data_IF_367051839722
#
_entry.id   IF_367051839722
#
_cell.length_a   1.000
_cell.length_b   1.000
_cell.length_c   1.000
_cell.angle_alpha   90.00
_cell.angle_beta   90.00
_cell.angle_gamma   90.00
#
_symmetry.space_group_name_H-M   'P 1'
#
loop_
_entity.id
_entity.type
_entity.pdbx_description
1 polymer ?
#
# COMPACT_ATOMS: atom_id res chain seq x y z
N UNK A 1 7.72 -1.58 5.30
CA UNK A 1 8.22 -0.51 4.60
C UNK A 1 8.30 0.79 5.90
N UNK A 2 9.41 1.87 5.56
CA UNK A 2 9.45 3.42 7.24
C UNK A 2 8.71 4.25 7.16
N UNK A 3 8.77 4.88 7.91
CA UNK A 3 7.88 5.76 8.55
C UNK A 3 7.30 6.43 7.55
N UNK A 4 8.41 7.63 6.82
CA UNK A 4 8.27 8.55 6.03
C UNK A 4 7.41 7.85 4.36
N UNK A 5 7.46 6.63 4.56
CA UNK A 5 7.29 5.95 3.12
C UNK A 5 6.13 5.56 3.45
N UNK A 6 5.49 5.15 4.27
CA UNK A 6 3.90 4.49 4.49
C UNK A 6 3.11 5.92 4.64
N UNK A 7 3.84 6.93 5.27
CA UNK A 7 3.09 8.59 5.30
C UNK A 7 2.74 8.72 4.19
N UNK A 8 3.72 8.82 2.99
CA UNK A 8 3.87 9.44 1.84
C UNK A 8 2.71 8.73 1.05
N UNK A 9 2.67 7.24 1.69
CA UNK A 9 2.02 6.28 0.58
C UNK A 9 0.22 6.97 0.64
N UNK A 10 0.14 6.96 1.76
CA UNK A 10 -1.33 7.83 2.51
C UNK A 10 -1.30 9.01 1.94
N UNK A 11 -0.93 9.82 1.52
CA UNK A 11 -0.64 11.07 0.89
C UNK A 11 -0.72 11.26 -0.31
N UNK A 12 -0.20 10.22 -0.97
CA UNK A 12 -0.42 9.60 -2.76
C UNK A 12 -1.66 9.44 -3.04
N UNK A 13 -2.13 8.39 -2.00
CA UNK A 13 -3.64 7.63 -1.92
C UNK A 13 -4.90 9.11 -2.34
N UNK A 14 -4.39 9.76 -1.01
CA UNK A 14 -5.14 10.89 -1.11
C UNK A 14 -5.55 11.85 -2.66
N UNK A 15 -4.54 12.23 -3.31
CA UNK A 15 -3.68 12.68 -4.51
C UNK A 15 -4.63 11.85 -5.41
N UNK A 16 -4.57 10.69 -5.50
CA UNK A 16 -4.61 9.93 -6.44
C UNK A 16 -6.85 9.61 -6.67
N UNK A 17 -6.83 9.83 -5.16
CA UNK A 17 -8.57 10.06 -5.40
C UNK A 17 -8.89 11.21 -5.61
N UNK A 18 -7.79 12.38 -5.13
CA UNK A 18 -8.41 13.28 -6.69
C UNK A 18 -7.81 13.80 -7.63
N UNK A 19 -7.14 12.85 -8.31
CA UNK A 19 -7.36 12.92 -9.82
C UNK A 19 -8.55 11.76 -10.18
N UNK A 20 -8.80 11.02 -9.77
CA UNK A 20 -10.19 10.11 -10.05
C UNK A 20 -11.16 11.74 -9.82
N UNK A 21 -11.30 12.04 -8.98
CA UNK A 21 -12.66 12.56 -8.86
C UNK A 21 -12.69 14.47 -9.61
N UNK A 22 -11.22 14.67 -10.23
CA UNK A 22 -11.31 15.86 -10.86
C UNK A 22 -10.89 15.79 -12.45
N UNK A 23 -10.00 14.66 -12.70
CA UNK A 23 -9.67 14.71 -14.38
C UNK A 23 -10.75 14.61 -14.97
N UNK A 24 -10.63 15.00 -16.36
CA UNK A 24 -11.21 15.13 -17.25
C UNK A 24 -10.43 13.87 -18.26
N UNK A 25 -8.65 13.37 -18.51
CA UNK A 25 -8.66 12.59 -19.42
C UNK A 25 -9.08 11.14 -18.71
N UNK A 26 -10.20 10.97 -19.87
CA UNK A 26 -10.52 9.51 -20.24
C UNK A 26 -9.94 8.44 -20.08
N UNK A 27 -8.00 8.48 -20.76
CA UNK A 27 -7.37 7.85 -20.60
C UNK A 27 -7.12 7.03 -18.80
N UNK A 28 -7.09 8.09 -18.22
CA UNK A 28 -6.98 7.85 -16.69
C UNK A 28 -8.57 7.17 -16.09
N UNK A 29 -9.70 7.55 -16.48
CA UNK A 29 -11.04 7.31 -15.71
C UNK A 29 -12.13 6.36 -16.53
N UNK A 30 -11.61 5.93 -17.82
CA UNK A 30 -12.19 4.97 -18.51
C UNK A 30 -12.80 4.06 -17.56
N UNK A 31 -14.19 3.57 -17.41
CA UNK A 31 -14.92 2.50 -16.75
C UNK A 31 -14.67 2.94 -15.46
N UNK A 32 -14.80 4.05 -15.02
CA UNK A 32 -14.73 4.52 -13.79
C UNK A 32 -16.39 5.30 -13.66
N UNK A 33 -17.44 4.82 -13.48
CA UNK A 33 -18.38 5.69 -12.79
C UNK A 33 -18.43 6.86 -12.06
N UNK A 34 -19.53 7.14 -12.21
CA UNK A 34 -20.40 8.43 -12.29
C UNK A 34 -20.19 8.81 -10.10
N UNK A 35 -20.81 7.87 -10.25
CA UNK A 35 -20.95 7.62 -8.37
C UNK A 35 -19.95 7.56 -7.30
N UNK A 36 -18.63 6.77 -8.49
CA UNK A 36 -17.27 6.47 -7.95
C UNK A 36 -16.99 7.55 -7.55
N UNK A 37 -16.81 8.33 -8.67
CA UNK A 37 -15.85 9.47 -8.94
C UNK A 37 -16.36 10.62 -7.44
N UNK A 38 -17.98 10.91 -7.78
CA UNK A 38 -18.21 11.65 -6.72
C UNK A 38 -17.91 11.57 -5.38
N UNK A 39 -18.18 10.10 -5.10
CA UNK A 39 -17.68 9.60 -3.81
C UNK A 39 -15.87 9.76 -3.48
N UNK A 40 -15.36 9.60 -4.73
CA UNK A 40 -13.64 9.89 -4.71
C UNK A 40 -13.81 11.66 -4.00
N UNK A 41 -14.71 12.23 -4.73
CA UNK A 41 -14.57 13.86 -4.20
C UNK A 41 -15.17 13.57 -2.79
N UNK A 42 -16.15 13.49 -2.56
CA UNK A 42 -16.38 13.55 -0.95
C UNK A 42 -15.41 12.77 0.08
N UNK A 43 -14.93 11.81 -0.28
CA UNK A 43 -13.63 11.08 0.59
C UNK A 43 -12.57 12.34 0.46
N UNK A 44 -12.05 12.54 -0.45
CA UNK A 44 -10.93 13.55 -0.50
C UNK A 44 -11.21 14.85 0.36
N UNK A 45 -12.38 15.41 0.37
CA UNK A 45 -13.06 16.46 0.85
C UNK A 45 -12.75 16.06 2.58
N UNK A 46 -13.29 15.08 2.44
CA UNK A 46 -13.46 14.41 4.20
C UNK A 46 -12.08 14.17 4.14
N UNK A 47 -10.94 13.62 3.96
CA UNK A 47 -9.31 13.67 4.32
C UNK A 47 -8.57 14.85 4.42
N UNK A 48 -8.71 15.97 3.87
CA UNK A 48 -8.56 17.28 3.92
C UNK A 48 -8.47 17.80 5.30
N UNK A 49 -10.06 17.69 6.04
CA UNK A 49 -9.83 18.20 7.52
C UNK A 49 -9.30 17.08 8.16
N UNK A 50 -8.20 15.74 7.90
CA UNK A 50 -7.59 15.33 9.06
C UNK A 50 -6.36 14.58 8.86
N UNK A 51 -5.90 15.38 7.96
CA UNK A 51 -4.52 15.14 7.31
C UNK A 51 -3.37 15.34 8.73
N UNK A 52 -3.24 16.28 9.69
CA UNK A 52 -2.17 16.44 10.54
C UNK A 52 -1.93 14.95 11.10
N UNK A 53 -2.65 14.01 11.41
CA UNK A 53 -1.79 12.83 12.29
C UNK A 53 -1.39 11.92 10.86
N UNK A 54 -1.31 11.76 9.73
CA UNK A 54 -1.01 10.71 8.46
C UNK A 54 0.05 10.22 9.12
N UNK A 55 1.65 10.70 9.09
CA UNK A 55 2.64 10.33 9.56
C UNK A 55 2.32 9.31 11.18
N UNK A 56 1.92 9.77 12.19
CA UNK A 56 1.69 9.15 13.20
C UNK A 56 0.86 7.85 13.30
N UNK A 57 -0.60 7.87 12.36
CA UNK A 57 -0.99 6.91 12.41
C UNK A 57 -1.03 6.11 11.52
N UNK A 58 0.02 6.60 10.16
CA UNK A 58 0.41 5.28 9.18
C UNK A 58 1.74 5.07 9.83
N UNK A 59 2.54 5.13 11.27
CA UNK A 59 3.64 4.64 11.84
C UNK A 59 3.40 3.67 13.66
N UNK A 60 1.71 3.76 13.93
CA UNK A 60 1.17 3.01 14.49
C UNK A 60 1.76 1.61 14.67
N UNK A 61 1.24 0.65 13.72
CA UNK A 61 1.56 -0.46 13.42
C UNK A 61 3.02 -0.93 14.21
N UNK A 62 4.20 0.21 13.74
CA UNK A 62 5.46 -0.40 14.14
C UNK A 62 5.94 0.18 15.23
N UNK A 63 5.27 1.00 15.91
CA UNK A 63 5.86 2.23 16.82
C UNK A 63 4.99 2.17 18.04
N UNK A 64 3.92 1.65 17.69
CA UNK A 64 2.63 1.09 18.81
C UNK A 64 2.69 0.02 18.87
N UNK A 65 1.60 -1.04 18.08
CA UNK A 65 0.88 -2.02 17.70
C UNK A 65 2.45 -3.38 18.27
N UNK A 66 3.26 -2.74 17.49
CA UNK A 66 4.55 -3.55 17.45
C UNK A 66 4.21 -5.33 16.91
N UNK A 67 3.24 -5.33 16.25
CA UNK A 67 3.13 -6.37 15.58
C UNK A 67 3.54 -7.37 14.40
N UNK A 68 5.27 -6.50 13.65
CA UNK A 68 5.92 -7.21 12.38
C UNK A 68 6.05 -8.33 12.71
N UNK A 69 6.08 -9.32 13.35
CA UNK A 69 6.26 -11.19 13.43
C UNK A 69 5.57 -11.34 12.81
N UNK A 70 4.10 -10.59 12.62
CA UNK A 70 3.02 -11.70 12.20
C UNK A 70 2.04 -10.49 10.98
N UNK A 71 1.53 -9.71 11.68
CA UNK A 71 0.59 -8.49 10.92
C UNK A 71 0.98 -7.83 9.61
N UNK A 72 2.63 -8.02 9.43
CA UNK A 72 3.10 -7.01 8.55
C UNK A 72 3.60 -7.94 7.59
N UNK A 73 3.43 -9.28 7.71
CA UNK A 73 3.70 -10.00 6.70
C UNK A 73 3.08 -11.32 6.19
N UNK A 74 3.15 -11.94 5.07
CA UNK A 74 2.56 -13.39 4.77
C UNK A 74 3.48 -13.96 4.34
N UNK A 75 4.10 -15.01 4.56
CA UNK A 75 5.46 -15.21 4.38
C UNK A 75 5.36 -16.29 3.18
N UNK A 76 5.95 -16.76 2.01
CA UNK A 76 5.44 -17.70 0.86
C UNK A 76 6.70 -18.47 1.02
N UNK A 77 6.60 -20.07 0.31
CA UNK A 77 8.02 -20.64 -0.21
C UNK A 77 7.53 -21.43 -1.11
N UNK A 78 8.40 -21.38 -1.92
CA UNK A 78 8.07 -22.75 -3.12
C UNK A 78 8.33 -24.08 -2.80
N UNK A 79 7.07 -24.86 -3.09
CA UNK A 79 7.16 -26.34 -2.61
C UNK A 79 6.18 -27.20 -3.81
N UNK A 80 7.52 -27.79 -4.10
CA UNK A 80 6.58 -29.62 -4.97
C UNK A 80 5.63 -29.87 -4.74
N UNK A 81 5.68 -29.97 -3.51
CA UNK A 81 4.15 -30.76 -2.81
C UNK A 81 3.09 -29.54 -1.91
N UNK A 82 3.41 -28.24 -2.12
CA UNK A 82 3.02 -27.26 -1.70
C UNK A 82 1.27 -27.53 -2.09
N UNK A 83 0.45 -27.04 -0.69
CA UNK A 83 -1.24 -27.22 -0.89
C UNK A 83 -1.72 -26.23 -1.45
N UNK A 84 -1.16 -24.82 -2.06
CA UNK A 84 -1.17 -23.83 -3.15
C UNK A 84 -0.65 -24.22 -4.21
N UNK A 85 -1.54 -23.77 -5.64
CA UNK A 85 -0.75 -23.66 -6.88
C UNK A 85 -1.62 -22.46 -7.58
N UNK A 86 -2.94 -21.94 -7.13
CA UNK A 86 -4.02 -21.06 -7.87
C UNK A 86 -3.42 -19.46 -7.59
N UNK A 87 -3.29 -18.59 -8.21
CA UNK A 87 -3.02 -17.47 -8.12
C UNK A 87 -3.96 -16.43 -8.71
N UNK A 88 -5.18 -15.73 -8.23
CA UNK A 88 -6.10 -14.60 -8.78
C UNK A 88 -5.82 -13.78 -9.30
N UNK A 89 -6.69 -12.94 -9.83
CA UNK A 89 -6.45 -11.93 -11.07
C UNK A 89 -6.70 -10.56 -10.16
N UNK A 90 -5.72 -9.51 -10.35
CA UNK A 90 -5.57 -8.19 -9.77
C UNK A 90 -5.86 -7.23 -11.14
N UNK A 91 -6.68 -6.05 -10.78
CA UNK A 91 -6.61 -5.31 -11.85
C UNK A 91 -5.57 -5.29 -12.93
N UNK A 92 -5.92 -4.75 -14.21
CA UNK A 92 -4.76 -4.96 -15.62
C UNK A 92 -3.77 -3.78 -15.02
N UNK A 93 -4.32 -2.52 -14.54
CA UNK A 93 -3.26 -1.62 -13.90
C UNK A 93 -2.12 -1.98 -13.11
N UNK A 94 -2.64 -2.86 -12.18
CA UNK A 94 -1.09 -3.17 -11.33
C UNK A 94 0.21 -3.72 -12.32
N UNK A 95 0.88 -3.25 -12.43
CA UNK A 95 2.48 -3.39 -12.95
C UNK A 95 3.09 -4.62 -12.24
N UNK A 96 2.73 -5.08 -11.16
CA UNK A 96 3.73 -6.34 -10.81
C UNK A 96 2.52 -7.25 -11.26
N UNK A 97 1.33 -7.53 -10.62
CA UNK A 97 0.53 -8.39 -11.39
C UNK A 97 0.93 -8.67 -12.89
N UNK A 98 1.02 -7.59 -13.87
CA UNK A 98 1.23 -8.08 -15.22
C UNK A 98 2.44 -8.50 -15.59
N UNK A 99 3.33 -8.01 -14.76
CA UNK A 99 5.16 -8.60 -15.23
C UNK A 99 4.90 -9.89 -14.75
N UNK A 100 4.36 -10.43 -13.62
CA UNK A 100 4.53 -11.41 -12.79
C UNK A 100 3.69 -12.73 -13.25
N UNK A 101 2.65 -11.98 -13.68
CA UNK A 101 1.59 -13.14 -14.70
C UNK A 101 2.55 -13.92 -15.92
N UNK A 102 3.38 -13.23 -16.39
CA UNK A 102 4.18 -13.45 -18.09
C UNK A 102 5.68 -14.28 -17.50
N UNK A 103 6.23 -13.35 -16.90
CA UNK A 103 7.41 -13.82 -16.48
C UNK A 103 8.13 -14.76 -15.16
N UNK A 104 7.36 -14.69 -14.08
CA UNK A 104 7.43 -15.05 -12.93
C UNK A 104 7.69 -16.84 -13.26
N UNK A 105 9.16 -17.38 -13.32
CA UNK A 105 9.19 -18.62 -13.42
C UNK A 105 8.24 -19.52 -12.04
N UNK A 106 7.85 -18.81 -11.09
CA UNK A 106 6.94 -19.69 -10.18
C UNK A 106 5.45 -19.18 -10.32
N UNK A 107 5.23 -18.97 -11.25
CA UNK A 107 3.55 -18.68 -11.69
C UNK A 107 3.12 -20.01 -11.69
N UNK A 108 1.95 -20.22 -11.69
CA UNK A 108 1.49 -21.90 -11.30
C UNK A 108 2.04 -22.79 -10.84
N UNK A 109 3.01 -22.39 -10.16
CA UNK A 109 3.99 -23.72 -9.55
C UNK A 109 3.31 -23.49 -7.79
N UNK A 110 3.50 -24.94 -7.03
CA UNK A 110 3.03 -25.02 -5.90
C UNK A 110 3.46 -24.28 -5.04
N UNK A 111 3.48 -23.94 -3.90
CA UNK A 111 3.72 -23.23 -2.79
C UNK A 111 3.28 -23.69 -1.68
N UNK A 112 3.93 -23.16 -0.07
CA UNK A 112 3.28 -23.09 1.27
C UNK A 112 3.27 -21.49 1.63
N UNK A 113 2.58 -21.60 2.52
CA UNK A 113 2.24 -20.52 3.06
C UNK A 113 3.06 -20.76 4.64
N UNK A 114 4.00 -19.86 4.90
CA UNK A 114 4.90 -19.74 6.41
C UNK A 114 4.25 -19.76 7.36
N UNK A 115 3.52 -18.32 7.40
CA UNK A 115 3.23 -17.59 8.35
C UNK A 115 3.19 -16.04 7.92
N UNK A 116 1.97 -15.26 8.88
CA UNK A 116 1.91 -14.11 8.77
C UNK A 116 0.11 -14.00 8.40
N UNK A 117 -0.38 -12.68 8.26
CA UNK A 117 -1.84 -12.93 8.44
C UNK A 117 -2.00 -11.00 7.87
N UNK A 118 -1.58 -10.71 7.67
CA UNK A 118 -1.27 -9.21 6.72
C UNK A 118 -2.87 -9.06 5.87
N UNK A 119 -3.06 -9.59 5.09
CA UNK A 119 -4.29 -9.70 4.42
C UNK A 119 -5.41 -9.67 5.32
N UNK A 120 -5.65 -10.63 6.57
CA UNK A 120 -6.77 -10.29 7.40
C UNK A 120 -6.52 -9.40 8.50
N UNK A 121 -5.56 -8.67 9.02
CA UNK A 121 -5.51 -7.39 9.53
C UNK A 121 -6.29 -6.35 8.16
N UNK A 122 -5.58 -6.22 7.20
CA UNK A 122 -6.28 -5.59 6.42
C UNK A 122 -8.09 -5.42 6.62
N UNK A 123 -8.23 -6.50 5.92
CA UNK A 123 -9.42 -6.75 6.02
C UNK A 123 -10.59 -6.22 7.84
N UNK A 124 -10.21 -6.91 8.82
CA UNK A 124 -10.58 -6.19 10.14
C UNK A 124 -10.60 -5.14 10.37
N UNK A 125 -9.40 -4.20 9.99
CA UNK A 125 -9.26 -2.64 9.83
C UNK A 125 -10.23 -2.25 8.82
N UNK A 126 -10.55 -2.57 8.14
CA UNK A 126 -11.35 -2.31 6.78
C UNK A 126 -12.84 -2.30 7.46
N UNK A 127 -13.26 -3.46 7.94
CA UNK A 127 -14.97 -3.49 8.58
C UNK A 127 -14.98 -2.65 9.80
N UNK A 128 -13.96 -2.40 10.82
CA UNK A 128 -13.89 -1.48 11.61
C UNK A 128 -13.89 -0.35 11.36
N UNK A 129 -12.86 0.39 10.04
CA UNK A 129 -13.75 1.63 9.91
C UNK A 129 -15.29 2.18 9.10
N UNK A 130 -15.89 1.05 8.84
CA UNK A 130 -17.37 1.27 8.43
C UNK A 130 -17.95 1.07 9.60
N UNK A 131 -17.99 0.20 10.55
CA UNK A 131 -18.81 0.09 12.46
C UNK A 131 -18.17 1.42 12.66
N UNK A 132 -16.69 2.16 12.71
CA UNK A 132 -16.51 3.19 13.76
C UNK A 132 -17.53 4.36 12.98
N UNK A 133 -17.29 4.62 11.28
CA UNK A 133 -18.63 5.66 10.51
C UNK A 133 -20.13 5.36 11.44
N UNK A 134 -21.11 4.05 11.37
CA UNK A 134 -21.83 3.90 12.06
C UNK A 134 -21.86 4.32 13.14
N UNK A 135 -21.24 4.43 14.22
CA UNK A 135 -21.08 4.63 15.28
C UNK A 135 -21.15 6.00 15.47
N UNK A 136 -19.94 6.83 14.45
CA UNK A 136 -20.04 8.43 14.48
C UNK A 136 -21.42 8.75 14.17
N UNK A 137 -21.99 8.10 13.00
CA UNK A 137 -23.35 8.74 12.39
C UNK A 137 -25.20 8.25 13.88
N UNK A 138 -24.48 7.19 14.07
CA UNK A 138 -25.89 6.95 15.28
C UNK A 138 -26.07 7.51 16.31
N UNK A 139 -24.83 7.41 17.17
CA UNK A 139 -24.16 8.04 18.69
C UNK A 139 -25.32 9.58 18.63
N UNK A 140 -25.36 9.88 19.71
CA UNK A 140 -25.91 11.04 19.98
C UNK A 140 -24.19 11.88 20.47
N UNK A 141 -24.45 12.82 20.21
CA UNK A 141 -23.08 14.29 20.13
C UNK A 141 -23.23 14.27 21.75
N UNK A 142 -21.39 14.12 21.81
CA UNK A 142 -21.23 13.92 23.20
C UNK A 142 -21.50 12.74 23.76
N UNK A 143 -21.56 11.49 23.43
CA UNK A 143 -21.41 10.09 23.58
C UNK A 143 -19.98 9.79 23.64
N UNK A 144 -19.69 9.15 25.03
CA UNK A 144 -18.12 8.87 25.33
C UNK A 144 -17.87 7.96 24.87
N UNK A 145 -18.34 6.75 24.27
CA UNK A 145 -18.15 5.75 23.37
C UNK A 145 -18.31 5.91 21.87
N UNK A 146 -18.81 7.03 21.58
CA UNK A 146 -18.33 7.69 20.17
C UNK A 146 -17.54 8.34 19.68
N UNK A 147 -17.24 7.63 18.61
CA UNK A 147 -15.77 7.57 17.80
C UNK A 147 -15.80 9.05 16.58
N UNK A 148 -14.50 9.46 17.10
CA UNK A 148 -14.31 11.22 16.25
C UNK A 148 -14.00 10.83 14.63
N UNK A 149 -13.84 11.56 13.87
CA UNK A 149 -13.60 11.82 12.43
C UNK A 149 -11.86 11.59 12.51
N UNK A 150 -11.15 12.40 13.38
CA UNK A 150 -9.77 12.02 14.15
C UNK A 150 -9.36 10.22 14.25
N UNK A 151 -10.46 9.75 15.11
CA UNK A 151 -10.09 8.41 15.45
C UNK A 151 -10.20 7.48 13.81
N UNK A 152 -11.40 8.04 13.52
CA UNK A 152 -11.44 6.58 11.85
C UNK A 152 -10.32 7.13 10.95
N UNK A 153 -9.70 8.40 10.83
CA UNK A 153 -8.96 9.10 9.83
C UNK A 153 -7.54 8.29 10.28
N UNK A 154 -7.00 8.02 11.44
CA UNK A 154 -6.16 7.79 11.65
C UNK A 154 -6.25 6.01 11.39
N UNK A 155 -7.14 5.48 11.64
CA UNK A 155 -8.00 4.05 11.01
C UNK A 155 -7.61 3.40 9.53
N UNK A 156 -7.55 4.65 8.88
CA UNK A 156 -7.61 4.57 7.36
C UNK A 156 -5.78 4.32 7.35
N UNK A 157 -5.65 5.65 7.79
CA UNK A 157 -3.79 5.86 7.95
C UNK A 157 -2.98 4.65 8.60
N UNK A 158 -3.48 3.71 9.36
CA UNK A 158 -2.91 2.10 9.94
C UNK A 158 -3.38 1.34 8.77
N UNK A 159 -4.40 1.34 8.04
CA UNK A 159 -5.02 0.68 7.22
C UNK A 159 -4.28 0.93 5.48
N UNK A 160 -3.45 1.56 6.09
CA UNK A 160 -2.45 1.82 4.47
C UNK A 160 -1.31 1.41 4.84
N UNK A 161 -0.65 1.33 6.20
CA UNK A 161 0.75 0.73 6.63
C UNK A 161 -0.16 -0.30 6.36
N UNK A 162 -0.76 -1.64 6.56
CA UNK A 162 -0.54 -3.02 6.22
C UNK A 162 -0.97 -3.20 4.60
N UNK A 163 -1.81 -2.18 3.80
CA UNK A 163 -2.15 -2.65 2.90
C UNK A 163 -0.22 -2.64 1.75
N UNK A 164 0.69 -1.17 2.26
CA UNK A 164 1.55 -1.50 1.85
C UNK A 164 2.63 -2.65 1.88
N UNK A 165 2.53 -2.71 3.23
CA UNK A 165 3.26 -3.96 3.64
C UNK A 165 3.32 -5.21 2.53
N UNK A 166 1.76 -5.26 2.18
CA UNK A 166 1.31 -6.22 1.44
C UNK A 166 2.09 -6.30 -0.15
N UNK A 167 2.26 -5.04 -0.39
CA UNK A 167 2.85 -4.76 -1.42
C UNK A 167 4.64 -4.51 -1.39
N UNK A 168 5.20 -4.80 0.13
CA UNK A 168 7.02 -4.68 0.13
C UNK A 168 7.21 -6.57 0.11
N UNK A 169 7.75 -6.65 -1.77
CA UNK A 169 8.09 -8.13 -1.72
C UNK A 169 8.81 -9.31 -0.55
N UNK A 170 10.04 -7.98 0.48
CA UNK A 170 10.61 -9.17 1.43
C UNK A 170 9.29 -9.31 2.33
N UNK A 171 8.39 -9.21 2.38
CA UNK A 171 7.21 -8.70 3.50
C UNK A 171 6.54 -10.16 3.02
N UNK A 172 6.72 -11.00 1.86
CA UNK A 172 6.12 -11.80 1.01
C UNK A 172 6.91 -13.15 0.97
N UNK A 173 8.68 -13.14 1.35
CA UNK A 173 9.68 -14.01 0.69
C UNK A 173 9.89 -14.67 2.15
N UNK A 174 9.74 -15.86 2.40
CA UNK A 174 10.52 -16.99 3.51
C UNK A 174 11.84 -16.92 3.47
N UNK A 175 12.87 -16.19 2.45
CA UNK A 175 14.16 -16.29 2.80
C UNK A 175 15.11 -15.86 3.48
N UNK A 176 15.62 -16.40 3.96
CA UNK A 176 16.52 -15.82 5.51
C UNK A 176 16.66 -13.79 5.58
N UNK A 177 17.59 -13.67 4.33
CA UNK A 177 17.68 -12.05 3.94
C UNK A 177 16.16 -11.32 3.98
N UNK A 178 15.15 -11.78 3.69
CA UNK A 178 13.98 -11.03 3.61
C UNK A 178 13.70 -10.76 5.41
N UNK A 179 14.65 -11.18 6.33
CA UNK A 179 14.16 -10.48 7.69
C UNK A 179 15.34 -10.32 8.15
N UNK A 180 14.78 -8.69 8.63
CA UNK A 180 16.01 -8.13 9.69
C UNK A 180 16.78 -6.80 9.07
N UNK A 181 17.13 -6.44 9.31
CA UNK A 181 18.33 -4.77 9.35
C UNK A 181 19.31 -4.93 8.10
N UNK A 182 19.72 -6.35 7.45
CA UNK A 182 20.23 -6.15 6.32
C UNK A 182 19.66 -5.93 4.88
N UNK A 183 19.26 -6.94 4.12
CA UNK A 183 18.72 -5.96 2.53
C UNK A 183 17.28 -5.88 2.51
N UNK A 184 16.66 -5.98 3.51
CA UNK A 184 15.50 -6.05 4.02
C UNK A 184 15.61 -4.34 4.38
N UNK A 185 16.02 -4.56 5.39
CA UNK A 185 16.22 -2.80 6.08
C UNK A 185 17.35 -1.75 5.09
N UNK A 186 17.89 -2.49 4.62
CA UNK A 186 18.65 -1.65 3.54
C UNK A 186 17.60 -0.90 2.25
N UNK A 187 16.80 -1.58 1.35
CA UNK A 187 15.83 -1.51 0.82
C UNK A 187 14.66 -0.08 1.11
N UNK A 188 14.55 -0.57 2.44
CA UNK A 188 13.41 0.24 2.91
C UNK A 188 13.92 2.25 3.36
N UNK A 189 15.27 1.71 3.52
CA UNK A 189 15.84 2.76 4.02
C UNK A 189 16.36 3.79 3.01
N UNK A 190 16.84 3.08 1.97
CA UNK A 190 16.49 3.89 0.61
C UNK A 190 15.51 4.69 0.26
N UNK A 191 14.47 4.11 0.38
CA UNK A 191 12.63 4.88 -0.04
C UNK A 191 13.16 5.48 1.06
N UNK A 192 13.20 5.68 2.37
CA UNK A 192 12.82 6.24 3.34
C UNK A 192 13.52 7.85 3.05
N UNK A 193 15.20 7.14 3.15
CA UNK A 193 15.76 8.61 2.62
C UNK A 193 15.65 9.53 1.19
N UNK A 194 15.14 8.90 0.11
CA UNK A 194 14.39 9.30 -1.11
C UNK A 194 13.59 10.10 -0.83
N UNK A 195 12.42 9.93 -0.06
CA UNK A 195 11.16 10.57 0.85
C UNK A 195 11.88 11.50 1.29
N UNK A 196 12.55 11.38 2.69
CA UNK A 196 12.69 12.58 3.49
C UNK A 196 13.70 13.30 2.65
N UNK A 197 14.58 13.27 1.79
CA UNK A 197 15.03 14.69 0.62
C UNK A 197 14.09 14.92 0.13
N UNK A 198 12.88 14.56 -0.48
CA UNK A 198 12.23 14.76 -1.50
C UNK A 198 11.02 16.10 -0.95
N UNK A 199 10.67 15.51 0.37
CA UNK A 199 10.01 16.61 1.31
C UNK A 199 10.53 17.07 2.70
N UNK A 200 9.55 18.25 2.60
CA UNK A 200 9.71 19.50 3.96
C UNK A 200 9.07 18.63 5.16
N UNK A 201 9.93 18.17 6.07
CA UNK A 201 9.41 17.21 7.54
C UNK A 201 9.70 18.28 8.94
N UNK A 202 8.86 18.52 9.15
CA UNK A 202 8.59 19.10 10.88
C UNK A 202 8.69 18.05 11.49
N UNK A 203 10.19 17.95 11.87
CA UNK A 203 10.46 16.61 13.03
C UNK A 203 9.99 16.51 14.55
N UNK A 204 9.92 17.48 14.72
CA UNK A 204 9.13 17.74 16.14
C UNK A 204 7.98 17.64 16.21
N UNK A 205 7.03 17.67 15.77
CA UNK A 205 5.50 17.73 15.21
C UNK A 205 5.41 16.40 15.28
N UNK A 206 6.43 15.58 14.18
CA UNK A 206 6.28 13.83 13.48
C UNK A 206 5.17 14.31 12.42
N UNK A 207 4.94 15.09 11.89
CA UNK A 207 4.35 15.98 10.52
C UNK A 207 5.00 16.28 9.38
N UNK A 208 4.95 16.13 8.07
CA UNK A 208 4.98 17.16 7.02
C UNK A 208 4.74 18.69 7.04
N UNK A 209 5.76 19.44 6.59
CA UNK A 209 4.89 20.46 6.48
C UNK A 209 3.98 20.96 4.62
N UNK A 210 3.32 21.73 4.74
CA UNK A 210 2.06 21.31 3.61
C UNK A 210 1.90 22.30 2.73
N UNK A 211 2.28 22.24 1.72
CA UNK A 211 1.38 22.77 0.60
C UNK A 211 0.17 23.28 0.18
N UNK A 212 -0.23 24.54 -0.15
CA UNK A 212 -1.46 25.58 -0.77
C UNK A 212 -2.77 24.21 -0.44
N UNK A 213 -2.06 23.20 -1.39
CA UNK A 213 -3.36 22.14 -1.63
C UNK A 213 -3.36 21.31 -0.05
N UNK A 214 -2.36 21.10 0.28
CA UNK A 214 -2.57 20.25 1.79
C UNK A 214 -1.68 18.91 1.71
N UNK A 215 -0.83 19.02 0.55
CA UNK A 215 -0.37 17.64 0.71
C UNK A 215 1.24 17.92 0.84
N UNK A 216 2.44 17.05 1.24
CA UNK A 216 3.61 17.25 1.53
C UNK A 216 4.30 18.18 0.74
N UNK A 217 5.01 19.21 1.66
CA UNK A 217 5.75 20.05 0.72
C UNK A 217 6.89 19.72 -0.39
N UNK A 218 6.98 19.97 -1.18
CA UNK A 218 8.07 19.50 -1.95
C UNK A 218 9.64 20.17 -1.50
N UNK A 219 10.48 19.95 -1.86
CA UNK A 219 11.85 20.47 -1.76
C UNK A 219 12.57 20.29 -2.84
N UNK A 220 13.18 19.08 -2.61
CA UNK A 220 14.11 18.53 -4.20
C UNK A 220 13.78 17.34 -4.70
N UNK A 221 13.16 17.30 -5.69
CA UNK A 221 12.18 15.96 -6.33
C UNK A 221 13.79 15.23 -6.58
N UNK A 222 13.45 13.84 -5.90
CA UNK A 222 14.15 12.28 -6.63
C UNK A 222 13.45 12.07 -8.17
N UNK A 223 14.50 11.29 -8.92
CA UNK A 223 13.78 10.52 -10.06
C UNK A 223 12.64 9.83 -9.57
N UNK A 224 12.69 9.04 -8.39
CA UNK A 224 11.76 8.12 -8.15
C UNK A 224 10.36 8.74 -7.42
N UNK A 225 10.69 9.78 -6.98
CA UNK A 225 9.34 10.57 -6.74
C UNK A 225 8.57 10.93 -7.23
N UNK A 226 9.21 11.57 -8.36
CA UNK A 226 9.02 11.98 -9.70
C UNK A 226 8.02 11.36 -10.63
N UNK A 227 8.93 10.02 -10.84
CA UNK A 227 8.38 8.89 -11.35
C UNK A 227 7.16 8.65 -10.79
N UNK A 228 7.27 7.92 -9.68
CA UNK A 228 5.60 7.61 -8.97
C UNK A 228 4.37 8.94 -8.77
N UNK A 229 4.93 10.23 -8.86
CA UNK A 229 4.04 11.19 -9.10
C UNK A 229 2.99 10.97 -10.24
N UNK A 230 4.27 11.32 -11.68
CA UNK A 230 3.92 10.93 -12.62
C UNK A 230 2.64 10.12 -12.72
N UNK A 231 3.23 8.91 -12.68
CA UNK A 231 2.48 7.78 -13.01
C UNK A 231 1.11 7.82 -12.14
N UNK A 232 1.16 7.96 -10.83
CA UNK A 232 -0.22 8.37 -10.30
C UNK A 232 -1.04 9.28 -10.82
N UNK A 233 -0.57 10.22 -11.43
CA UNK A 233 -1.54 11.60 -11.97
C UNK A 233 -1.74 11.10 -13.04
N UNK A 234 -1.33 9.99 -14.52
CA UNK A 234 -1.56 9.57 -15.17
C UNK A 234 -1.88 8.29 -16.05
N UNK A 235 -2.03 7.27 -14.93
CA UNK A 235 -2.38 5.55 -15.00
C UNK A 235 -3.62 5.40 -14.74
N UNK A 236 -4.04 4.62 -15.74
CA UNK A 236 -5.29 4.48 -15.77
C UNK A 236 -6.04 3.82 -14.52
N UNK A 237 -7.08 4.49 -13.84
CA UNK A 237 -7.56 3.78 -12.65
C UNK A 237 -8.65 3.02 -13.20
N UNK A 238 -8.73 1.45 -12.24
CA UNK A 238 -10.11 0.39 -12.39
C UNK A 238 -10.07 0.47 -11.29
N UNK A 239 -11.69 0.56 -10.49
CA UNK A 239 -12.58 0.46 -9.16
C UNK A 239 -12.06 -1.58 -8.79
N UNK A 240 -12.70 -1.81 -9.61
CA UNK A 240 -13.23 -3.05 -9.17
C UNK A 240 -11.68 -3.97 -8.87
N UNK A 241 -12.04 -5.27 -7.62
CA UNK A 241 -10.60 -5.90 -7.41
C UNK A 241 -9.94 -6.66 -8.03
N UNK A 242 -10.47 -6.83 -9.68
CA UNK A 242 -10.10 -8.06 -10.45
C UNK A 242 -10.70 -9.01 -10.93
N UNK A 243 -10.26 -10.21 -10.79
CA UNK A 243 -11.15 -11.30 -11.27
C UNK A 243 -11.87 -12.44 -9.97
N UNK A 244 -12.56 -12.77 -9.79
CA UNK A 244 -13.40 -13.40 -8.93
C UNK A 244 -12.87 -13.19 -7.59
N UNK A 245 -12.67 -11.46 -7.11
CA UNK A 245 -12.66 -11.23 -5.74
C UNK A 245 -13.78 -10.05 -5.41
N UNK A 246 -13.72 -11.07 -3.96
CA UNK A 246 -15.12 -10.08 -3.47
C UNK A 246 -15.10 -8.83 -2.49
N UNK A 247 -13.63 -8.96 -1.61
CA UNK A 247 -13.39 -8.17 -0.38
C UNK A 247 -12.01 -7.83 -0.29
N UNK A 248 -11.77 -6.85 0.57
CA UNK A 248 -9.98 -6.75 0.81
C UNK A 248 -9.28 -7.74 1.13
N UNK A 249 -9.64 -8.89 1.84
CA UNK A 249 -8.95 -10.20 2.25
C UNK A 249 -8.04 -10.62 0.68
N UNK A 250 -9.39 -11.34 -0.26
CA UNK A 250 -9.35 -11.96 -1.41
C UNK A 250 -8.35 -11.11 -2.30
N UNK A 251 -8.47 -9.90 -2.34
CA UNK A 251 -7.92 -8.84 -3.06
C UNK A 251 -6.13 -8.56 -2.13
N UNK A 252 -6.44 -8.59 -1.27
CA UNK A 252 -4.34 -8.70 -0.42
C UNK A 252 -3.89 -9.53 -0.25
N UNK A 253 -4.85 -10.90 -0.29
CA UNK A 253 -4.42 -11.89 -0.55
C UNK A 253 -3.54 -12.34 -2.17
N UNK A 254 -4.29 -11.26 -2.66
CA UNK A 254 -3.55 -12.10 -4.40
C UNK A 254 -2.22 -10.71 -4.78
N UNK A 255 -2.20 -9.43 -3.66
CA UNK A 255 -1.52 -8.79 -3.81
C UNK A 255 0.00 -9.30 -3.19
N UNK A 256 -0.25 -10.03 -2.16
CA UNK A 256 0.87 -10.85 -1.30
C UNK A 256 1.88 -11.68 -1.78
N UNK A 257 0.43 -12.01 -2.79
CA UNK A 257 1.02 -13.93 -3.59
C UNK A 257 1.89 -13.18 -4.75
N UNK A 258 1.65 -12.17 -5.44
CA UNK A 258 2.43 -11.82 -6.47
C UNK A 258 3.78 -10.66 -5.96
N UNK A 259 3.97 -10.10 -4.82
CA UNK A 259 4.83 -9.54 -3.79
C UNK A 259 5.92 -10.66 -3.91
N UNK A 260 5.28 -12.07 -3.88
CA UNK A 260 5.89 -12.84 -3.20
C UNK A 260 7.11 -13.14 -4.51
N UNK A 261 5.75 -13.82 -5.79
CA UNK A 261 6.51 -13.91 -7.39
C UNK A 261 7.70 -13.00 -7.79
N UNK A 262 7.14 -11.72 -7.17
CA UNK A 262 7.85 -10.41 -7.74
C UNK A 262 9.57 -10.67 -6.90
N UNK A 263 9.37 -10.88 -5.45
CA UNK A 263 10.29 -11.22 -4.67
C UNK A 263 11.68 -12.51 -5.23
N UNK A 264 11.27 -13.30 -5.35
CA UNK A 264 11.72 -14.41 -6.30
C UNK A 264 12.42 -14.11 -7.70
N UNK A 265 11.71 -13.44 -8.49
CA UNK A 265 11.74 -12.49 -9.85
C UNK A 265 13.48 -11.95 -9.07
N UNK A 266 12.83 -11.16 -8.65
CA UNK A 266 14.03 -9.79 -8.18
C UNK A 266 15.49 -10.21 -7.47
N UNK A 267 15.05 -11.40 -6.93
CA UNK A 267 16.48 -11.68 -6.22
C UNK A 267 16.70 -13.31 -6.22
N UNK A 268 17.97 -13.97 -7.16
CA UNK A 268 17.89 -15.27 -6.97
C UNK A 268 17.93 -16.06 -6.18
N UNK A 269 17.64 -17.58 -6.54
CA UNK A 269 17.89 -18.01 -4.83
C UNK A 269 18.51 -18.65 -4.61
N UNK A 270 19.69 -18.78 -5.59
CA UNK A 270 21.16 -18.65 -4.96
C UNK A 270 21.53 -17.46 -3.76
N UNK A 271 21.25 -16.41 -3.78
CA UNK A 271 21.70 -15.27 -2.98
C UNK A 271 21.32 -15.08 -1.78
N UNK A 272 23.22 -15.54 -1.11
CA UNK A 272 23.15 -15.90 0.44
C UNK A 272 22.58 -14.77 1.28
N UNK A 273 22.22 -14.83 2.37
CA UNK A 273 21.57 -13.78 3.22
C UNK A 273 22.86 -13.03 4.04
N UNK A 274 24.26 -13.10 4.24
CA UNK A 274 25.42 -13.07 4.18
C UNK A 274 25.75 -11.83 3.36
N UNK A 275 25.37 -11.76 2.52
CA UNK A 275 25.32 -10.67 1.42
C UNK A 275 25.00 -9.11 2.02
N UNK A 276 25.93 -8.05 1.31
CA UNK A 276 25.82 -7.01 1.42
C UNK A 276 24.65 -6.01 0.96
N UNK A 277 24.43 -4.86 1.17
CA UNK A 277 23.41 -4.23 0.00
C UNK A 277 24.42 -3.84 -0.94
N UNK A 278 25.59 -3.79 -0.82
CA UNK A 278 26.66 -3.11 -2.65
C UNK A 278 25.96 -4.68 -3.22
N UNK A 279 26.67 -5.65 -2.52
CA UNK A 279 26.47 -6.92 -3.57
C UNK A 279 24.59 -7.12 -4.16
N UNK A 280 23.92 -6.39 -3.50
CA UNK A 280 22.44 -7.00 -3.88
C UNK A 280 22.39 -5.96 -4.83
N UNK A 281 23.12 -4.73 -5.03
CA UNK A 281 22.96 -3.53 -5.63
C UNK A 281 23.91 -3.90 -6.81
N UNK A 282 24.58 -4.93 -7.07
CA UNK A 282 25.52 -5.47 -8.40
C UNK A 282 25.28 -6.92 -8.51
N UNK A 283 24.66 -7.70 -7.88
CA UNK A 283 24.24 -9.15 -7.70
C UNK A 283 22.84 -9.70 -8.71
N UNK A 284 21.95 -8.49 -8.22
CA UNK A 284 20.15 -8.95 -8.13
C UNK A 284 19.60 -7.97 -9.35
N UNK A 285 18.83 -8.29 -9.72
CA UNK A 285 17.66 -7.57 -10.31
C UNK A 285 17.26 -6.55 -10.19
N UNK A 286 16.81 -6.57 -9.25
CA UNK A 286 16.34 -5.63 -7.98
C UNK A 286 17.58 -4.37 -7.80
N UNK A 287 18.96 -4.97 -7.38
CA UNK A 287 19.59 -3.75 -7.23
C UNK A 287 19.94 -2.89 -8.59
N UNK A 288 20.28 -4.01 -9.62
CA UNK A 288 20.40 -2.87 -11.12
C UNK A 288 19.21 -2.12 -11.59
N UNK A 289 18.20 -2.22 -11.05
CA UNK A 289 17.10 -1.53 -11.54
C UNK A 289 16.10 -1.15 -10.75
N UNK A 290 16.53 -0.65 -9.61
CA UNK A 290 16.43 -0.11 -8.17
C UNK A 290 15.03 0.78 -7.75
N UNK A 291 15.54 2.20 -8.86
CA UNK A 291 13.85 2.97 -9.00
C UNK A 291 13.22 3.03 -9.43
N UNK A 292 13.21 1.73 -10.37
CA UNK A 292 12.05 1.18 -11.71
C UNK A 292 11.05 0.36 -10.75
N UNK A 293 11.81 -0.77 -10.28
CA UNK A 293 11.35 -1.76 -10.08
C UNK A 293 10.32 -1.17 -8.51
N UNK A 294 11.04 -0.06 -7.51
CA UNK A 294 10.69 0.38 -6.30
C UNK A 294 9.14 1.06 -6.66
N UNK A 295 9.19 2.20 -7.85
CA UNK A 295 8.51 2.67 -9.05
C UNK A 295 6.85 2.28 -8.82
N UNK A 296 7.37 1.13 -9.17
CA UNK A 296 6.54 -0.02 -9.68
C UNK A 296 5.13 -0.69 -8.24
N UNK A 297 6.73 -0.91 -7.42
CA UNK A 297 5.59 -0.91 -5.69
C UNK A 297 5.15 0.11 -5.35
N UNK A 298 5.61 1.13 -5.41
CA UNK A 298 4.83 2.66 -4.58
C UNK A 298 3.68 2.79 -5.49
N UNK A 299 3.29 2.46 -7.08
CA UNK A 299 2.61 2.99 -7.56
C UNK A 299 1.52 1.90 -7.43
N UNK A 300 1.79 0.70 -7.15
CA UNK A 300 0.23 -0.55 -6.72
C UNK A 300 -0.03 -0.44 -5.69
N UNK A 301 1.14 -0.21 -4.66
CA UNK A 301 0.28 0.20 -3.43
C UNK A 301 -0.55 1.57 -3.33
N UNK A 302 0.05 2.63 -3.61
CA UNK A 302 -0.85 3.63 -3.68
C UNK A 302 -2.13 3.63 -4.37
N UNK A 303 -2.47 2.74 -5.71
CA UNK A 303 -3.43 2.61 -6.29
C UNK A 303 -4.33 1.46 -5.49
N UNK A 304 -4.02 0.41 -4.69
CA UNK A 304 -4.25 -0.39 -3.48
C UNK A 304 -5.00 0.22 -2.31
N UNK A 305 -4.46 1.28 -1.86
CA UNK A 305 -4.77 1.93 -1.13
C UNK A 305 -5.92 3.32 -1.34
N UNK A 306 -5.98 3.74 -2.28
CA UNK A 306 -6.74 4.41 -2.80
C UNK A 306 -8.45 3.57 -3.39
N UNK A 307 -7.84 2.33 -3.40
CA UNK A 307 -9.18 1.57 -3.89
C UNK A 307 -10.02 1.04 -2.59
N UNK A 308 -9.09 0.70 -1.52
CA UNK A 308 -9.28 -0.14 -0.89
C UNK A 308 -10.25 0.79 0.29
N UNK A 309 -9.81 2.32 0.29
CA UNK A 309 -10.45 3.52 1.18
C UNK A 309 -11.66 3.78 0.44
N UNK A 310 -11.58 3.79 -1.17
CA UNK A 310 -12.74 3.85 -1.49
C UNK A 310 -14.25 3.01 -1.88
N UNK A 311 -13.91 1.82 -1.72
CA UNK A 311 -14.91 0.64 -1.26
C UNK A 311 -15.02 0.47 0.10
N UNK A 312 -14.61 0.81 0.90
CA UNK A 312 -15.14 1.23 2.50
C UNK A 312 -15.50 2.50 2.66
N UNK A 313 -15.40 3.50 1.95
CA UNK A 313 -16.50 4.85 1.76
C UNK A 313 -17.86 4.51 1.48
N UNK A 314 -17.81 4.02 -0.43
CA UNK A 314 -18.88 3.93 -0.59
C UNK A 314 -19.99 2.88 0.15
N UNK A 315 -18.78 1.64 0.67
CA UNK A 315 -20.03 0.60 1.73
C UNK A 315 -20.66 1.31 2.83
N UNK A 316 -19.82 1.84 3.64
CA UNK A 316 -20.66 2.89 4.44
C UNK A 316 -21.53 4.08 3.82
N UNK A 317 -21.42 5.00 2.67
CA UNK A 317 -22.47 5.97 2.14
C UNK A 317 -23.57 4.97 1.84
N UNK A 318 -23.36 4.00 1.21
CA UNK A 318 -24.60 3.06 0.78
C UNK A 318 -25.48 2.41 1.88
N UNK A 319 -24.89 2.18 3.30
CA UNK A 319 -25.45 1.93 4.38
C UNK A 319 -25.99 3.24 4.92
N UNK A 320 -26.12 4.39 4.95
CA UNK A 320 -26.40 5.74 4.92
C UNK A 320 -27.88 6.00 3.95
N UNK A 321 -28.22 4.91 3.16
CA UNK A 321 -29.49 5.33 2.34
C UNK A 321 -30.41 4.42 2.99
#
# INVERSE_FOLDING_TARGET
MKKYSHAWIAFMAIKRLEVIATTTDEKVISGVSEKVRTEAKALVKWFKNYRDFVIKGAWYPDDVFKDMATSHIVKYRPAEDGTYNTFGSLPSTHSIYTKMSKESPLKGKPYTIEGGNCADRCEAISHSIIDNFKMLNREEKGCPIATSGNHIAMRFFILSHYIADCHMPLHCDCRPYSDGKGIHGGIEKKWEDAISKAYKIDKDNNRFFYDPDGYPLPLTASSFTTNVENDIASRKYMHGWGGKNNNVWDYMSIVSQYSYLFSYFLIPEDFENTKSMKEFETETEWGKYFEMYSTMIFNDAIDSVARIWLHIWIKYKDWLK
#
